data_IF_575660199123
#
_entry.id   IF_575660199123
#
_cell.length_a   1.000
_cell.length_b   1.000
_cell.length_c   1.000
_cell.angle_alpha   90.00
_cell.angle_beta   90.00
_cell.angle_gamma   90.00
#
_symmetry.space_group_name_H-M   'P 1'
#
loop_
_entity.id
_entity.type
_entity.pdbx_description
1 polymer ?
#
# COMPACT_ATOMS: atom_id res chain seq x y z
N UNK A 1 35.42 19.89 9.22
CA UNK A 1 33.85 19.76 8.85
C UNK A 1 33.01 18.31 8.39
N UNK A 2 31.81 18.76 9.27
CA UNK A 2 31.77 17.44 8.96
C UNK A 2 30.78 16.86 7.90
N UNK A 3 30.96 15.94 6.70
CA UNK A 3 30.27 15.81 5.59
C UNK A 3 29.14 15.68 5.56
N UNK A 4 28.33 16.20 5.15
CA UNK A 4 26.80 16.02 4.87
C UNK A 4 26.54 14.81 4.28
N UNK A 5 25.73 14.07 5.26
CA UNK A 5 25.40 12.52 5.14
C UNK A 5 23.95 12.87 3.99
N UNK A 6 24.34 12.54 2.77
CA UNK A 6 23.05 12.68 1.70
C UNK A 6 22.09 11.54 2.55
N UNK A 7 21.26 11.22 2.70
CA UNK A 7 20.31 10.17 3.00
C UNK A 7 18.92 10.12 2.05
N UNK A 8 19.07 9.44 1.02
CA UNK A 8 17.94 8.75 1.18
C UNK A 8 16.66 9.65 -0.35
N UNK A 9 17.27 8.72 -1.38
CA UNK A 9 16.04 8.46 -2.99
C UNK A 9 16.54 9.25 -3.75
N UNK A 10 17.52 9.32 -4.52
CA UNK A 10 17.25 10.50 -5.59
C UNK A 10 16.16 10.16 -6.81
N UNK A 11 15.48 10.85 -7.13
CA UNK A 11 13.90 10.58 -8.05
C UNK A 11 13.59 9.73 -9.02
N UNK A 12 15.57 9.46 -9.47
CA UNK A 12 15.60 8.23 -10.79
C UNK A 12 16.20 6.93 -9.76
N UNK A 13 16.84 6.93 -8.79
CA UNK A 13 17.13 5.75 -8.02
C UNK A 13 15.83 4.84 -7.77
N UNK A 14 14.57 5.82 -7.00
CA UNK A 14 13.26 5.42 -6.52
C UNK A 14 12.49 4.69 -7.77
N UNK A 15 12.89 5.33 -9.10
CA UNK A 15 11.82 5.14 -10.82
C UNK A 15 12.27 3.57 -10.84
N UNK A 16 13.67 3.79 -10.82
CA UNK A 16 13.63 2.86 -11.08
C UNK A 16 13.63 0.96 -10.37
N UNK A 17 14.23 1.34 -9.09
CA UNK A 17 13.86 0.37 -8.00
C UNK A 17 12.49 0.09 -8.14
N UNK A 18 11.20 1.22 -7.86
CA UNK A 18 10.17 0.84 -8.48
C UNK A 18 9.52 0.12 -9.54
N UNK A 19 9.83 0.44 -10.74
CA UNK A 19 10.07 -0.28 -11.96
C UNK A 19 10.13 -2.12 -11.80
N UNK A 20 11.57 -2.17 -11.63
CA UNK A 20 12.16 -3.62 -11.11
C UNK A 20 11.27 -4.22 -10.03
N UNK A 21 10.66 -3.36 -9.16
CA UNK A 21 9.89 -4.39 -8.10
C UNK A 21 8.22 -4.60 -8.78
N UNK A 22 7.75 -3.96 -9.59
CA UNK A 22 6.39 -4.23 -10.09
C UNK A 22 6.97 -5.23 -11.20
N UNK A 23 7.58 -4.93 -11.52
CA UNK A 23 7.87 -6.14 -12.69
C UNK A 23 7.68 -7.56 -12.29
N UNK A 24 8.46 -7.43 -11.17
CA UNK A 24 8.44 -9.11 -10.22
C UNK A 24 7.84 -9.22 -9.91
N UNK A 25 7.31 -8.80 -9.52
CA UNK A 25 5.54 -8.60 -8.54
C UNK A 25 4.45 -8.84 -9.52
N UNK A 26 4.47 -8.29 -10.13
CA UNK A 26 3.40 -8.88 -11.27
C UNK A 26 3.94 -10.33 -12.06
N UNK A 27 4.93 -10.77 -11.46
CA UNK A 27 5.01 -12.68 -12.11
C UNK A 27 4.80 -13.67 -11.08
N UNK A 28 4.33 -12.73 -10.03
CA UNK A 28 4.01 -14.11 -8.58
C UNK A 28 2.58 -13.99 -9.19
N UNK A 29 2.61 -15.88 -8.55
CA UNK A 29 0.85 -16.12 -9.02
C UNK A 29 0.03 -15.51 -8.68
N UNK A 30 -1.02 -15.76 -8.61
CA UNK A 30 -1.87 -14.91 -7.83
C UNK A 30 -2.08 -13.38 -7.93
N UNK A 31 -0.82 -12.49 -8.34
CA UNK A 31 -1.46 -11.48 -8.56
C UNK A 31 -1.70 -11.11 -9.96
N UNK A 32 -2.63 -9.83 -10.32
CA UNK A 32 -3.58 -9.05 -10.78
C UNK A 32 -3.21 -7.59 -11.34
N UNK A 33 -3.00 -7.26 -12.39
CA UNK A 33 -2.75 -5.81 -12.66
C UNK A 33 -4.12 -5.67 -12.89
N UNK A 34 -4.50 -4.22 -12.52
CA UNK A 34 -5.56 -3.79 -12.92
C UNK A 34 -5.67 -2.59 -13.22
N UNK A 35 -6.79 -2.10 -14.15
CA UNK A 35 -6.61 -1.04 -15.44
C UNK A 35 -6.29 0.53 -14.95
N UNK A 36 -6.50 0.66 -13.15
CA UNK A 36 -5.57 2.14 -12.50
C UNK A 36 -4.05 1.78 -12.92
N UNK A 37 -3.21 0.72 -12.94
CA UNK A 37 -2.24 0.24 -12.87
C UNK A 37 -1.85 -0.05 -10.85
N UNK A 38 -3.28 -0.47 -10.61
CA UNK A 38 -2.97 -0.67 -8.67
C UNK A 38 -2.39 -2.64 -9.66
N UNK A 39 -1.17 -3.28 -8.79
CA UNK A 39 -1.63 -4.45 -8.18
C UNK A 39 -1.74 -5.08 -7.10
N UNK A 40 -2.73 -6.35 -7.00
CA UNK A 40 -3.23 -6.33 -6.17
C UNK A 40 -3.21 -8.39 -6.02
N UNK A 41 -3.20 -8.56 -4.83
CA UNK A 41 -3.08 -9.94 -4.73
C UNK A 41 -3.94 -10.57 -3.38
N UNK A 42 -5.01 -11.44 -3.46
CA UNK A 42 -5.58 -11.92 -2.99
C UNK A 42 -4.97 -13.38 -2.14
N UNK A 43 -4.52 -13.61 -0.95
CA UNK A 43 -3.64 -14.42 0.03
C UNK A 43 -4.76 -15.12 0.44
N UNK A 44 -5.89 -14.62 0.97
CA UNK A 44 -6.97 -15.24 1.60
C UNK A 44 -8.12 -14.63 1.51
N UNK A 45 -9.14 -15.40 0.58
CA UNK A 45 -10.76 -15.24 0.77
C UNK A 45 -11.45 -14.48 1.30
N UNK A 46 -11.59 -13.33 1.63
CA UNK A 46 -13.07 -13.25 2.77
C UNK A 46 -14.28 -13.67 2.44
N UNK A 47 -15.40 -13.57 3.57
CA UNK A 47 -16.47 -14.34 3.64
C UNK A 47 -17.28 -12.75 3.60
N UNK A 48 -17.31 -11.55 4.52
CA UNK A 48 -17.91 -10.36 4.83
C UNK A 48 -18.11 -9.48 3.90
N UNK A 49 -18.60 -8.47 4.22
CA UNK A 49 -19.12 -6.87 3.64
C UNK A 49 -18.11 -6.59 2.91
N UNK A 50 -18.24 -6.21 1.71
CA UNK A 50 -17.27 -5.08 0.39
C UNK A 50 -17.63 -3.88 0.80
N UNK A 51 -16.33 -3.15 1.66
CA UNK A 51 -16.16 -2.00 1.93
C UNK A 51 -16.85 -1.07 0.13
N UNK A 52 -17.39 0.09 1.05
CA UNK A 52 -17.68 1.35 0.25
C UNK A 52 -17.27 3.05 0.25
N UNK A 53 -16.67 3.08 -0.80
CA UNK A 53 -15.73 4.32 -0.44
C UNK A 53 -16.35 5.47 0.65
N UNK A 54 -17.40 5.24 1.27
CA UNK A 54 -17.88 6.21 2.27
C UNK A 54 -18.19 5.31 3.59
N UNK A 55 -17.29 4.46 3.88
CA UNK A 55 -17.25 3.73 5.19
C UNK A 55 -15.65 3.36 5.76
N UNK A 56 -15.86 3.36 6.64
CA UNK A 56 -14.93 3.20 7.90
C UNK A 56 -14.50 1.57 8.03
N UNK A 57 -13.27 1.33 7.48
CA UNK A 57 -12.37 0.55 7.92
C UNK A 57 -11.22 0.27 9.18
N UNK A 58 -11.70 -1.08 9.21
CA UNK A 58 -10.63 -1.74 10.53
C UNK A 58 -9.82 -2.41 9.50
N UNK A 59 -8.44 -2.37 10.15
CA UNK A 59 -7.13 -2.86 8.96
C UNK A 59 -6.18 -3.25 9.90
N UNK A 60 -5.83 -4.70 9.86
CA UNK A 60 -3.88 -4.50 10.31
C UNK A 60 -3.37 -4.97 8.77
N UNK A 61 -2.05 -4.11 9.12
CA UNK A 61 -1.19 -3.53 7.64
C UNK A 61 0.20 -3.42 8.16
N UNK A 62 0.60 -4.18 7.30
CA UNK A 62 2.50 -3.43 6.68
C UNK A 62 2.24 -3.10 5.78
N UNK A 63 3.46 -1.59 5.65
CA UNK A 63 3.36 -0.84 5.07
C UNK A 63 5.39 -0.81 4.66
N UNK A 64 5.54 -1.08 3.26
CA UNK A 64 6.91 -1.23 2.98
C UNK A 64 7.22 -0.28 1.69
N UNK A 65 8.13 0.57 1.46
CA UNK A 65 8.59 1.31 0.41
C UNK A 65 9.50 0.25 -0.14
N UNK A 66 9.91 0.05 -1.29
CA UNK A 66 10.85 -1.10 -2.02
C UNK A 66 12.33 -1.41 -1.85
N UNK A 67 12.61 -0.45 -0.95
CA UNK A 67 13.71 -0.63 -0.23
C UNK A 67 13.84 -1.38 0.82
N UNK A 68 12.57 -1.53 1.57
CA UNK A 68 12.68 -2.20 2.48
C UNK A 68 11.79 -1.51 3.89
N UNK A 69 12.25 0.08 3.68
CA UNK A 69 11.64 0.89 4.92
C UNK A 69 10.00 0.19 4.96
N UNK A 70 9.83 0.21 6.43
CA UNK A 70 8.58 0.38 7.16
C UNK A 70 8.16 1.35 7.35
N UNK A 71 6.89 1.61 6.65
CA UNK A 71 6.24 2.55 7.15
C UNK A 71 4.90 3.03 8.11
N UNK A 72 4.38 2.10 8.25
CA UNK A 72 3.42 1.48 9.33
C UNK A 72 3.50 -0.51 9.60
N UNK A 73 3.38 -0.44 11.00
CA UNK A 73 3.40 -2.24 10.93
C UNK A 73 2.38 -2.39 12.12
N UNK A 74 1.65 -2.78 11.84
CA UNK A 74 0.35 -2.66 12.78
C UNK A 74 0.32 -3.78 13.83
N UNK A 75 0.89 -5.08 12.95
CA UNK A 75 0.59 -6.16 13.43
C UNK A 75 1.68 -6.65 14.28
N UNK A 76 3.23 -5.78 14.45
CA UNK A 76 3.80 -5.57 15.23
C UNK A 76 3.52 -4.43 16.14
N UNK A 77 2.83 -3.58 15.91
CA UNK A 77 2.18 -2.66 17.38
C UNK A 77 1.43 -3.06 17.92
N UNK A 78 0.29 -4.13 17.80
CA UNK A 78 -0.96 -4.81 18.36
C UNK A 78 -2.17 -4.21 17.86
N UNK A 79 -2.10 -2.80 17.36
CA UNK A 79 -3.22 -1.92 17.18
C UNK A 79 -3.49 -1.93 15.84
N UNK A 80 -4.94 -2.10 15.11
CA UNK A 80 -5.01 -1.96 14.00
C UNK A 80 -5.66 -0.74 13.67
N UNK A 81 -5.04 -0.20 12.17
CA UNK A 81 -5.82 0.92 11.67
C UNK A 81 -7.02 1.34 11.52
N UNK A 82 -7.58 2.65 11.93
CA UNK A 82 -9.17 2.84 11.71
C UNK A 82 -8.92 4.12 10.90
N UNK A 83 -9.52 3.97 9.73
CA UNK A 83 -9.77 4.83 9.03
C UNK A 83 -11.01 5.04 7.59
N UNK A 84 -11.52 6.34 7.68
CA UNK A 84 -12.22 6.50 6.19
C UNK A 84 -11.66 6.09 5.38
N UNK A 85 -12.25 5.29 4.44
CA UNK A 85 -12.10 4.80 3.31
C UNK A 85 -11.86 6.02 1.94
N UNK A 86 -12.24 6.90 1.97
CA UNK A 86 -12.37 8.52 1.21
C UNK A 86 -11.20 8.82 1.98
N UNK A 87 -10.13 8.91 3.13
CA UNK A 87 -8.94 9.46 3.53
C UNK A 87 -7.63 8.96 3.01
N UNK A 88 -7.94 7.28 2.52
CA UNK A 88 -6.35 6.35 1.78
C UNK A 88 -6.36 7.11 0.15
N UNK A 89 -4.78 6.88 0.34
CA UNK A 89 -4.11 6.91 -1.15
C UNK A 89 -5.27 5.82 -2.28
N UNK A 90 -5.29 6.79 -3.37
CA UNK A 90 -6.60 6.21 -4.63
C UNK A 90 -6.10 4.34 -4.92
N UNK A 91 -4.80 3.95 -4.59
CA UNK A 91 -4.75 2.42 -4.53
C UNK A 91 -5.22 2.05 -3.85
N UNK A 92 -5.24 1.96 -2.50
CA UNK A 92 -5.74 1.42 -1.55
C UNK A 92 -7.50 1.54 -1.50
N UNK A 93 -8.21 2.98 -1.54
CA UNK A 93 -9.34 2.91 -2.25
C UNK A 93 -9.81 2.34 -3.16
N UNK A 94 -9.03 1.87 -4.40
CA UNK A 94 -9.37 1.25 -5.20
C UNK A 94 -9.61 -0.66 -4.72
N UNK A 95 -8.23 -0.70 -4.03
CA UNK A 95 -8.08 -2.23 -3.83
C UNK A 95 -8.76 -2.59 -2.85
N UNK A 96 -9.69 -1.96 -1.55
CA UNK A 96 -10.04 -2.04 -0.79
C UNK A 96 -11.75 -2.23 -0.91
N UNK A 97 -12.36 -1.43 -1.97
CA UNK A 97 -13.88 -1.60 -2.89
C UNK A 97 -13.44 -2.93 -3.34
N UNK A 98 -12.61 -3.72 -3.69
CA UNK A 98 -12.67 -5.28 -4.44
C UNK A 98 -12.72 -6.60 -3.25
N UNK A 99 -12.11 -5.80 -1.91
CA UNK A 99 -12.04 -6.78 -0.74
C UNK A 99 -12.56 -8.04 -0.10
N UNK A 100 -12.69 -8.37 0.89
CA UNK A 100 -14.21 -8.80 1.38
C UNK A 100 -13.53 -8.73 2.52
N UNK A 101 -14.38 -8.69 3.72
CA UNK A 101 -14.09 -8.42 5.36
C UNK A 101 -13.74 -9.87 5.68
N UNK A 102 -12.72 -10.17 6.37
CA UNK A 102 -12.05 -11.32 6.86
C UNK A 102 -10.73 -11.88 5.59
N UNK A 103 -11.00 -11.03 4.67
CA UNK A 103 -10.16 -11.30 3.25
C UNK A 103 -8.65 -10.65 3.69
N UNK A 104 -7.22 -11.43 3.60
CA UNK A 104 -6.04 -10.86 3.30
C UNK A 104 -5.76 -10.42 2.12
N UNK A 105 -4.65 -9.17 1.68
CA UNK A 105 -4.43 -8.95 0.34
C UNK A 105 -3.52 -8.42 0.30
N UNK A 106 -2.37 -8.60 -0.90
CA UNK A 106 -1.46 -7.83 -0.64
C UNK A 106 -1.58 -6.68 -1.94
N UNK A 107 -1.00 -5.39 -2.14
CA UNK A 107 -1.19 -4.16 -3.07
C UNK A 107 -0.14 -3.97 -3.29
N UNK A 108 0.73 -4.07 -3.87
CA UNK A 108 1.85 -2.86 -4.59
C UNK A 108 1.30 -1.65 -5.59
N UNK A 109 1.39 -0.47 -5.14
CA UNK A 109 1.17 0.77 -5.27
C UNK A 109 1.80 1.75 -5.91
N UNK A 110 1.21 1.53 -7.39
CA UNK A 110 2.38 2.72 -7.93
C UNK A 110 2.28 4.31 -7.33
N UNK A 111 3.26 4.72 -7.41
CA UNK A 111 3.49 6.56 -6.51
C UNK A 111 2.42 7.39 -7.81
N UNK A 112 1.85 7.34 -8.69
CA UNK A 112 0.63 7.37 -9.60
C UNK A 112 -0.81 7.00 -8.74
N UNK A 113 -0.66 6.37 -7.50
CA UNK A 113 -1.89 6.14 -6.99
C UNK A 113 -1.75 6.51 -5.64
N UNK A 114 -0.40 7.36 -5.17
CA UNK A 114 -0.15 7.31 -3.76
C UNK A 114 0.85 8.92 -3.73
N UNK A 115 2.04 9.08 -3.36
CA UNK A 115 2.28 10.61 -3.37
C UNK A 115 2.87 11.31 -4.47
N UNK A 116 3.14 10.30 -5.35
CA UNK A 116 3.64 10.80 -6.75
C UNK A 116 5.09 10.92 -7.07
N UNK A 117 5.48 11.79 -8.02
CA UNK A 117 6.76 12.80 -8.01
C UNK A 117 7.22 13.49 -7.07
N UNK A 118 6.58 13.54 -5.43
CA UNK A 118 6.73 14.80 -4.51
C UNK A 118 6.94 13.58 -3.26
N UNK A 119 6.71 12.60 -3.41
CA UNK A 119 6.49 11.60 -2.04
C UNK A 119 5.99 12.33 -0.62
N UNK A 120 6.01 11.68 0.49
CA UNK A 120 5.39 12.62 1.92
C UNK A 120 6.82 12.30 2.67
N UNK A 121 6.96 13.83 3.05
CA UNK A 121 8.10 14.63 4.28
C UNK A 121 9.46 13.75 3.88
N UNK A 122 10.08 13.15 5.42
CA UNK A 122 11.00 11.65 5.31
C UNK A 122 10.82 10.74 5.24
N UNK A 123 9.43 10.12 5.23
CA UNK A 123 8.69 8.98 5.51
C UNK A 123 8.72 8.17 3.68
N UNK A 124 8.33 9.16 3.01
CA UNK A 124 8.19 8.28 1.68
C UNK A 124 8.96 9.06 0.60
N UNK A 125 9.73 8.51 -0.36
CA UNK A 125 10.33 9.45 -1.09
C UNK A 125 9.85 9.46 -2.64
N UNK A 126 10.19 10.33 -3.65
CA UNK A 126 9.57 10.78 -4.45
C UNK A 126 9.70 9.23 -5.54
N UNK A 127 8.70 9.01 -6.52
CA UNK A 127 8.03 8.09 -6.95
C UNK A 127 8.50 6.90 -6.82
N UNK A 128 8.25 6.69 -5.06
CA UNK A 128 7.98 5.70 -4.62
C UNK A 128 6.65 4.31 -4.81
N UNK A 129 6.86 3.24 -5.02
CA UNK A 129 6.19 2.02 -4.84
C UNK A 129 5.88 1.86 -3.38
N UNK A 130 4.53 1.60 -3.35
CA UNK A 130 4.56 1.29 -1.51
C UNK A 130 3.88 -0.06 -1.91
N UNK A 131 4.12 -1.18 -0.99
CA UNK A 131 4.05 -2.25 -0.80
C UNK A 131 3.05 -2.91 0.57
N UNK A 132 1.66 -3.15 0.51
CA UNK A 132 0.73 -3.35 1.77
C UNK A 132 0.95 -4.86 1.43
N UNK A 133 0.53 -5.35 3.10
CA UNK A 133 0.62 -6.54 3.98
C UNK A 133 -0.87 -6.22 4.06
N UNK A 134 -1.80 -6.32 4.23
CA UNK A 134 -2.96 -5.75 4.78
C UNK A 134 -4.76 -7.14 4.76
N UNK A 135 -5.12 -6.81 6.26
CA UNK A 135 -6.12 -7.89 6.11
C UNK A 135 -7.06 -7.00 7.00
N UNK A 136 -8.32 -7.36 6.13
CA UNK A 136 -9.63 -6.32 6.45
C UNK A 136 -10.25 -6.43 7.44
N UNK A 137 -10.28 -6.23 8.57
CA UNK A 137 -10.94 -6.75 9.94
C UNK A 137 -12.47 -6.49 9.96
N UNK A 138 -12.90 -5.07 9.66
CA UNK A 138 -13.95 -4.63 9.72
C UNK A 138 -14.29 -3.84 8.80
N UNK A 139 -15.91 -3.46 8.25
CA UNK A 139 -16.50 -2.35 7.71
C UNK A 139 -17.38 -2.06 8.62
N UNK A 140 -16.87 -0.32 9.14
CA UNK A 140 -17.64 0.10 10.38
C UNK A 140 -19.06 1.08 9.87
N UNK A 141 -20.41 1.04 9.95
CA UNK A 141 -20.96 1.77 9.39
C UNK A 141 -21.18 3.04 10.69
N UNK A 142 -21.60 4.32 10.29
CA UNK A 142 -21.75 5.10 11.14
C UNK A 142 -23.45 5.84 10.12
#
# INVERSE_FOLDING_TARGET
>A
MKGKKLNKGSSGQNRKASEGFLEKYARKPGVVALPSGLYMRELEKGDGLQPQITDTVVVNQRILTVDGKVIADTYQAGMPDRFALKEAILGIQEGLQLAQVGGRYEFAVPPELAWGKRGVGNKIGPNAVLFFDLRLLEVVFS
#
